data_IF_619710228401
#
_entry.id   IF_619710228401
#
_cell.length_a   1.000
_cell.length_b   1.000
_cell.length_c   1.000
_cell.angle_alpha   90.00
_cell.angle_beta   90.00
_cell.angle_gamma   90.00
#
_symmetry.space_group_name_H-M   'P 1'
#
loop_
_entity.id
_entity.type
_entity.pdbx_description
1 polymer ?
#
# COMPACT_ATOMS: atom_id res chain seq x y z
N UNK A 1 -13.67 6.23 0.47
CA UNK A 1 -12.47 6.66 1.37
C UNK A 1 -11.32 7.33 1.25
N UNK A 2 -11.06 8.06 1.88
CA UNK A 2 -10.18 8.93 1.87
C UNK A 2 -8.60 8.27 2.54
N UNK A 3 -7.79 8.17 2.01
CA UNK A 3 -6.24 8.20 2.75
C UNK A 3 -4.93 8.58 2.04
N UNK A 4 -3.87 8.69 2.74
CA UNK A 4 -2.53 9.08 2.27
C UNK A 4 -1.67 8.41 1.40
N UNK A 5 -1.50 8.18 0.27
CA UNK A 5 -0.45 7.46 -0.35
C UNK A 5 0.85 7.82 -0.72
N UNK A 6 2.09 7.49 -0.17
CA UNK A 6 3.02 7.98 -0.54
C UNK A 6 3.25 9.78 0.00
N UNK A 7 2.50 10.11 0.75
CA UNK A 7 2.24 11.40 1.48
C UNK A 7 1.58 12.55 0.42
N UNK A 8 0.87 11.41 -0.49
CA UNK A 8 -0.35 12.17 -1.13
C UNK A 8 -1.45 12.32 -1.14
N UNK A 9 -2.57 12.73 -0.66
CA UNK A 9 -3.70 12.74 -0.04
C UNK A 9 -4.92 11.96 -1.68
N UNK A 10 -5.39 11.29 -1.34
CA UNK A 10 -6.13 10.24 -2.40
C UNK A 10 -7.76 9.85 -2.46
N UNK A 11 -8.54 9.39 -2.70
CA UNK A 11 -9.61 8.89 -2.76
C UNK A 11 -9.66 7.32 -3.28
N UNK A 12 -9.99 6.25 -2.45
CA UNK A 12 -10.04 5.10 -3.10
C UNK A 12 -11.65 4.90 -2.63
N UNK A 13 -11.75 3.64 -3.55
CA UNK A 13 -13.12 2.83 -2.91
C UNK A 13 -12.77 1.65 -1.99
N UNK A 14 -13.99 1.76 -0.59
CA UNK A 14 -14.02 0.97 0.52
C UNK A 14 -14.02 -0.29 0.59
N UNK A 15 -12.99 -0.74 1.02
CA UNK A 15 -12.89 -2.69 0.83
C UNK A 15 -12.11 -3.34 -0.40
N UNK A 16 -11.41 -2.24 -0.60
CA UNK A 16 -10.14 -2.83 -1.14
C UNK A 16 -8.60 -3.30 -0.78
N UNK A 17 -8.58 -4.56 -1.01
CA UNK A 17 -7.41 -4.98 -0.36
C UNK A 17 -6.22 -3.80 -0.96
N UNK A 18 -4.61 -3.99 -0.43
CA UNK A 18 -3.54 -3.53 -0.74
C UNK A 18 -3.51 -3.83 -2.29
N UNK A 19 -3.54 -5.56 -2.58
CA UNK A 19 -3.41 -5.97 -3.59
C UNK A 19 -4.05 -5.04 -4.97
N UNK A 20 -5.36 -5.32 -5.00
CA UNK A 20 -6.19 -4.33 -5.49
C UNK A 20 -5.83 -2.84 -5.82
N UNK A 21 -5.69 -2.26 -4.49
CA UNK A 21 -5.32 -0.37 -4.79
C UNK A 21 -3.89 -0.20 -5.32
N UNK A 22 -2.88 -1.73 -5.20
CA UNK A 22 -1.85 -1.08 -5.65
C UNK A 22 -1.74 -1.06 -7.62
N UNK A 23 -2.73 -2.23 -7.75
CA UNK A 23 -2.93 -2.74 -9.17
C UNK A 23 -3.95 -1.76 -9.87
N UNK A 24 -4.78 -0.60 -9.15
CA UNK A 24 -5.28 0.30 -9.35
C UNK A 24 -4.77 1.46 -9.76
N UNK A 25 -3.92 1.63 -8.92
CA UNK A 25 -2.85 2.56 -9.30
C UNK A 25 -1.50 2.39 -10.22
N UNK A 26 -1.47 1.25 -10.92
CA UNK A 26 -0.95 0.73 -11.66
C UNK A 26 1.14 1.00 -10.80
N UNK A 27 0.86 0.06 -10.14
CA UNK A 27 1.97 0.27 -9.36
C UNK A 27 2.85 -1.06 -9.25
N UNK A 28 4.22 -0.61 -9.33
CA UNK A 28 4.70 -2.07 -9.53
C UNK A 28 4.99 -2.74 -8.51
N UNK A 29 4.92 -4.00 -8.18
CA UNK A 29 4.71 -4.54 -6.74
C UNK A 29 6.35 -5.16 -6.60
N UNK A 30 7.31 -5.70 -7.76
CA UNK A 30 8.46 -6.21 -8.14
C UNK A 30 9.23 -5.42 -7.11
N UNK A 31 9.69 -6.32 -6.02
CA UNK A 31 11.11 -5.06 -5.47
C UNK A 31 10.24 -4.35 -4.23
N UNK A 32 9.28 -4.27 -4.19
CA UNK A 32 8.53 -3.39 -3.05
C UNK A 32 8.05 -3.87 -2.05
N UNK A 33 8.04 -3.00 -1.54
CA UNK A 33 8.11 -3.38 0.29
C UNK A 33 7.00 -2.17 0.67
N UNK A 34 5.78 -2.32 1.48
CA UNK A 34 4.35 -1.59 2.25
C UNK A 34 4.74 -1.69 3.41
N UNK A 35 4.68 -0.18 3.68
CA UNK A 35 3.81 -0.08 5.35
C UNK A 35 2.45 0.87 5.51
N UNK A 36 1.58 0.32 6.17
CA UNK A 36 0.43 0.74 6.31
C UNK A 36 0.72 1.56 8.19
N UNK A 37 0.49 3.01 8.55
CA UNK A 37 0.23 3.38 9.14
C UNK A 37 1.85 3.24 10.27
N UNK A 38 3.25 3.25 9.27
CA UNK A 38 4.19 3.02 9.70
C UNK A 38 4.72 1.00 10.59
N UNK A 39 3.71 0.80 9.97
CA UNK A 39 3.62 -0.71 10.07
C UNK A 39 4.07 -1.13 8.93
N UNK A 40 5.10 -2.33 8.78
CA UNK A 40 5.32 -2.86 7.41
C UNK A 40 4.11 -4.40 7.34
N UNK A 41 3.53 -4.16 6.10
CA UNK A 41 2.55 -5.10 5.80
C UNK A 41 3.36 -6.28 4.99
N UNK A 42 3.58 -7.17 5.38
CA UNK A 42 4.46 -9.03 4.47
C UNK A 42 3.52 -8.65 3.65
N UNK A 43 4.70 -9.40 2.11
CA UNK A 43 4.01 -9.36 1.14
C UNK A 43 2.55 -10.29 1.03
N UNK A 44 2.72 -11.23 1.35
CA UNK A 44 1.92 -12.27 1.81
C UNK A 44 0.51 -12.23 2.56
N UNK A 45 0.47 -11.00 3.08
CA UNK A 45 -1.02 -10.54 3.28
C UNK A 45 -1.35 -9.11 2.62
N UNK A 46 -1.24 -8.76 1.57
CA UNK A 46 -1.31 -7.34 0.60
C UNK A 46 -2.53 -8.21 -0.31
N UNK A 47 -2.76 -9.41 -0.30
CA UNK A 47 -4.23 -9.98 -0.85
C UNK A 47 -5.28 -10.30 0.15
N UNK A 48 -5.04 -9.72 1.29
CA UNK A 48 -6.15 -10.34 2.53
C UNK A 48 -6.09 -8.82 3.27
N UNK A 49 -5.22 -7.91 3.11
CA UNK A 49 -5.22 -6.88 4.28
C UNK A 49 -6.01 -5.79 3.41
N UNK A 50 -7.07 -5.18 4.14
CA UNK A 50 -8.36 -4.59 3.81
C UNK A 50 -7.87 -2.79 3.97
N UNK A 51 -7.61 -2.15 3.38
CA UNK A 51 -7.17 -1.03 3.45
C UNK A 51 -8.48 0.02 4.11
N UNK A 52 -8.16 0.69 4.95
CA UNK A 52 -9.26 1.57 5.77
C UNK A 52 -9.15 2.94 5.76
N UNK A 53 -10.49 3.58 5.92
CA UNK A 53 -10.29 4.83 6.10
C UNK A 53 -9.34 5.67 6.84
N UNK A 54 -8.50 6.84 6.55
CA UNK A 54 -7.96 7.15 6.99
C UNK A 54 -6.24 6.82 7.09
N UNK A 55 -6.35 5.66 6.18
CA UNK A 55 -4.78 4.94 6.41
C UNK A 55 -3.46 5.82 5.55
N UNK A 56 -2.68 5.61 6.24
CA UNK A 56 -1.56 6.03 5.68
C UNK A 56 -0.16 4.89 5.24
N UNK A 57 -0.09 4.94 3.61
CA UNK A 57 0.49 3.54 3.17
C UNK A 57 1.75 4.44 2.12
N UNK A 58 3.05 3.85 2.79
CA UNK A 58 4.20 3.95 1.99
C UNK A 58 4.82 2.65 1.42
N UNK A 59 4.41 2.88 0.02
CA UNK A 59 4.95 2.12 -1.10
C UNK A 59 6.49 2.64 -1.34
N UNK A 60 7.57 1.48 -0.91
CA UNK A 60 8.72 1.89 -1.56
C UNK A 60 9.60 1.01 -1.90
N UNK A 61 10.66 1.04 -3.30
CA UNK A 61 11.42 -0.30 -3.61
C UNK A 61 12.40 -0.30 -1.79
N UNK A 62 12.92 -1.66 -2.19
CA UNK A 62 14.03 -2.37 -1.20
C UNK A 62 15.17 -2.30 -2.01
N UNK A 63 15.88 -1.11 -1.31
CA UNK A 63 17.28 -1.49 -1.88
C UNK A 63 18.03 -2.77 -1.16
N UNK A 64 18.62 -3.43 -1.78
CA UNK A 64 19.27 -4.57 -1.40
C UNK A 64 20.77 -3.82 -1.66
N UNK A 65 21.40 -3.32 -0.15
CA UNK A 65 22.60 -3.22 0.33
C UNK A 65 23.29 -4.13 0.13
N UNK A 66 24.43 -4.28 -0.96
CA UNK A 66 25.38 -5.18 -0.52
C UNK A 66 26.28 -4.88 0.70
#
# INVERSE_FOLDING_TARGET
MQILFNDQPMQCVAGLTVHELLEQLDQQQAGAALAINQQIVPREQWAQHIVQDGDQILLFQVIAGG
#
